data_IF_494403691884
#
_entry.id   IF_494403691884
#
_cell.length_a   1.000
_cell.length_b   1.000
_cell.length_c   1.000
_cell.angle_alpha   90.00
_cell.angle_beta   90.00
_cell.angle_gamma   90.00
#
_symmetry.space_group_name_H-M   'P 1'
#
loop_
_entity.id
_entity.type
_entity.pdbx_description
1 polymer ?
#
# COMPACT_ATOMS: atom_id res chain seq x y z
N UNK A 1 30.06 -19.05 20.65
CA UNK A 1 29.02 -18.21 21.25
C UNK A 1 28.70 -17.12 19.85
N UNK A 2 27.61 -17.45 19.28
CA UNK A 2 26.87 -15.85 18.39
C UNK A 2 27.11 -14.90 19.17
N UNK A 3 28.14 -13.44 18.18
CA UNK A 3 28.03 -12.60 18.87
C UNK A 3 26.43 -11.64 18.42
N UNK A 4 26.35 -11.37 19.73
CA UNK A 4 24.47 -11.30 20.08
C UNK A 4 24.45 -10.12 19.03
N UNK A 5 23.41 -9.70 18.27
CA UNK A 5 23.55 -8.87 17.60
C UNK A 5 22.55 -7.61 18.86
N UNK A 6 23.21 -6.46 19.17
CA UNK A 6 22.52 -5.88 20.45
C UNK A 6 21.34 -5.35 19.66
N UNK A 7 20.46 -5.77 20.74
CA UNK A 7 18.71 -5.41 20.64
C UNK A 7 18.27 -4.03 20.26
N UNK A 8 19.58 -3.23 21.09
CA UNK A 8 19.48 -1.89 21.30
C UNK A 8 19.77 -1.14 19.93
N UNK A 9 20.99 -1.58 19.53
CA UNK A 9 21.21 -1.10 18.68
C UNK A 9 20.47 -1.14 17.21
N UNK A 10 19.58 -2.32 16.92
CA UNK A 10 18.41 -2.52 16.08
C UNK A 10 17.88 -2.04 15.87
N UNK A 11 16.97 -2.13 16.96
CA UNK A 11 15.94 -0.94 17.72
C UNK A 11 16.04 0.53 17.40
N UNK A 12 17.21 1.22 17.52
CA UNK A 12 17.44 2.28 16.96
C UNK A 12 17.54 1.98 15.30
N UNK A 13 18.39 1.61 14.62
CA UNK A 13 18.39 1.74 13.27
C UNK A 13 16.84 0.96 12.72
N UNK A 14 16.26 0.66 13.11
CA UNK A 14 14.55 0.21 12.56
C UNK A 14 13.54 1.72 12.70
N UNK A 15 13.82 2.47 14.28
CA UNK A 15 13.58 3.71 14.01
C UNK A 15 13.75 4.52 13.42
N UNK A 16 15.26 4.54 13.02
CA UNK A 16 16.04 5.68 12.33
C UNK A 16 15.06 5.43 10.76
N UNK A 17 14.84 4.01 10.43
CA UNK A 17 14.51 4.02 8.92
C UNK A 17 12.63 4.34 9.15
N UNK A 18 12.17 3.80 10.32
CA UNK A 18 10.43 4.24 10.18
C UNK A 18 10.63 6.06 10.24
N UNK A 19 11.36 6.84 11.14
CA UNK A 19 11.67 8.19 10.68
C UNK A 19 11.54 8.56 9.35
N UNK A 20 12.40 7.78 8.38
CA UNK A 20 11.94 8.67 6.76
C UNK A 20 10.72 8.41 6.55
N UNK A 21 9.72 7.27 6.86
CA UNK A 21 8.40 6.63 6.49
C UNK A 21 7.29 7.98 6.79
N UNK A 22 7.86 9.18 7.74
CA UNK A 22 7.32 10.30 8.25
C UNK A 22 6.90 11.28 6.68
N UNK A 23 8.19 11.29 6.30
CA UNK A 23 8.07 11.86 4.83
C UNK A 23 6.74 11.28 4.07
N UNK A 24 6.89 10.46 3.85
CA UNK A 24 5.48 9.78 3.22
C UNK A 24 4.06 10.04 3.57
N UNK A 25 4.07 9.68 4.85
CA UNK A 25 2.64 10.42 5.26
C UNK A 25 2.25 11.56 5.27
N UNK A 26 3.24 12.83 5.63
CA UNK A 26 3.22 13.95 4.94
C UNK A 26 2.62 14.59 3.77
N UNK A 27 3.37 13.49 2.35
CA UNK A 27 2.60 13.60 1.22
C UNK A 27 1.32 13.25 0.82
N UNK A 28 1.14 12.45 1.81
CA UNK A 28 -0.30 11.81 1.16
C UNK A 28 -1.51 12.01 2.42
N UNK A 29 -1.31 12.84 3.68
CA UNK A 29 -2.04 13.33 4.19
C UNK A 29 -2.80 14.50 4.42
N UNK A 30 -3.02 15.29 3.22
CA UNK A 30 -3.31 16.55 2.64
C UNK A 30 -4.17 16.91 1.25
N UNK A 31 -5.47 17.22 1.47
CA UNK A 31 -6.33 17.39 0.33
C UNK A 31 -5.68 17.95 -0.91
N UNK A 32 -4.97 18.65 -0.47
CA UNK A 32 -3.91 19.40 -1.19
C UNK A 32 -2.83 19.05 -2.05
N UNK A 33 -2.38 17.76 -1.27
CA UNK A 33 -1.68 17.00 -1.89
C UNK A 33 -2.09 16.46 -2.57
N UNK A 34 -3.57 15.98 -2.70
CA UNK A 34 -4.47 14.99 -3.74
C UNK A 34 -3.70 15.14 -5.17
N UNK A 35 -2.61 14.17 -5.91
CA UNK A 35 -1.92 13.94 -7.12
C UNK A 35 -2.68 14.16 -7.83
N UNK A 36 -2.71 15.95 -8.43
CA UNK A 36 -2.79 16.31 -10.04
C UNK A 36 -2.02 15.69 -10.97
N UNK A 37 -2.96 14.96 -12.13
CA UNK A 37 -1.88 14.48 -13.07
C UNK A 37 -1.71 15.59 -14.09
N UNK A 38 -0.40 16.16 -14.36
CA UNK A 38 0.07 17.15 -15.24
C UNK A 38 -0.53 17.03 -16.13
N UNK A 39 -1.29 18.07 -17.12
CA UNK A 39 -1.49 17.82 -18.09
C UNK A 39 -0.60 17.62 -19.41
N UNK A 40 -0.65 16.89 -20.41
CA UNK A 40 0.55 16.17 -21.76
C UNK A 40 1.35 15.49 -20.85
N UNK A 41 1.31 14.85 -19.61
CA UNK A 41 2.68 14.36 -19.42
C UNK A 41 2.33 12.42 -20.17
N UNK A 42 3.09 11.86 -19.75
CA UNK A 42 3.00 10.39 -20.39
C UNK A 42 2.24 9.68 -19.50
N UNK A 43 1.43 9.94 -18.19
CA UNK A 43 0.45 9.79 -17.43
C UNK A 43 -0.77 9.80 -17.73
N UNK A 44 -0.98 11.65 -17.86
CA UNK A 44 -2.37 11.99 -18.25
C UNK A 44 -2.82 11.48 -19.71
N UNK A 45 -2.22 10.58 -20.68
CA UNK A 45 -2.04 9.97 -21.65
C UNK A 45 -2.18 8.57 -21.38
N UNK A 46 -1.92 8.30 -19.95
CA UNK A 46 -2.34 6.78 -19.77
C UNK A 46 -3.94 6.57 -18.88
N UNK A 47 -3.98 7.53 -18.67
CA UNK A 47 -5.28 7.62 -17.90
C UNK A 47 -6.47 7.84 -18.44
N UNK A 48 -6.19 8.97 -19.79
CA UNK A 48 -7.18 8.91 -20.59
C UNK A 48 -7.57 7.77 -21.89
N UNK A 49 -6.51 6.24 -21.72
CA UNK A 49 -6.63 5.15 -22.29
C UNK A 49 -7.30 4.32 -20.99
N UNK A 50 -7.56 4.71 -20.06
CA UNK A 50 -7.82 3.53 -19.16
C UNK A 50 -9.02 4.15 -18.47
N UNK A 51 -9.82 5.07 -18.72
CA UNK A 51 -10.98 5.78 -18.14
C UNK A 51 -12.11 4.61 -18.08
N UNK A 52 -12.79 4.36 -17.01
CA UNK A 52 -12.77 5.08 -16.13
C UNK A 52 -11.61 4.61 -14.85
N UNK A 53 -10.91 3.14 -14.91
CA UNK A 53 -10.09 3.12 -14.25
C UNK A 53 -8.67 3.17 -14.81
N UNK A 54 -7.99 4.58 -13.99
CA UNK A 54 -6.76 5.52 -14.28
C UNK A 54 -5.97 4.92 -13.59
N UNK A 55 -4.82 4.67 -14.11
CA UNK A 55 -3.13 4.58 -13.91
C UNK A 55 -2.96 5.10 -12.83
N UNK A 56 -2.86 6.54 -12.77
CA UNK A 56 -2.40 7.50 -11.89
C UNK A 56 -3.43 7.01 -10.36
N UNK A 57 -4.49 7.13 -10.51
CA UNK A 57 -5.36 6.95 -9.11
C UNK A 57 -4.89 5.63 -9.02
N UNK A 58 -4.49 4.53 -9.36
CA UNK A 58 -3.82 3.27 -8.61
C UNK A 58 -2.75 3.35 -8.27
N UNK A 59 -1.99 3.90 -8.87
CA UNK A 59 -0.82 3.97 -8.49
C UNK A 59 -0.81 5.13 -7.23
N UNK A 60 -1.49 5.93 -6.99
CA UNK A 60 -1.67 7.04 -5.98
C UNK A 60 -2.18 6.52 -4.97
N UNK A 61 -2.97 5.31 -4.66
CA UNK A 61 -3.91 4.57 -3.76
C UNK A 61 -2.67 3.72 -3.26
N UNK A 62 -1.92 2.77 -4.13
CA UNK A 62 -0.92 2.03 -3.62
C UNK A 62 -0.02 2.43 -3.03
N UNK A 63 0.28 3.81 -2.84
CA UNK A 63 1.76 4.65 -2.40
C UNK A 63 0.92 5.20 -1.16
N UNK A 64 -0.45 5.79 -1.16
CA UNK A 64 -1.02 5.83 -0.14
C UNK A 64 -1.23 4.73 1.19
N UNK A 65 -2.00 3.48 0.20
CA UNK A 65 -1.58 2.22 1.58
C UNK A 65 -0.95 2.11 2.11
N UNK A 66 0.44 1.77 0.98
CA UNK A 66 2.00 1.99 1.79
C UNK A 66 2.05 2.72 2.96
N UNK A 67 2.36 4.17 2.24
CA UNK A 67 2.23 5.07 3.66
C UNK A 67 1.71 4.93 4.74
N UNK A 68 0.61 4.34 4.96
CA UNK A 68 -0.86 4.48 6.19
C UNK A 68 0.09 2.99 7.03
N UNK A 69 0.47 1.83 5.85
CA UNK A 69 0.99 0.90 6.56
C UNK A 69 2.22 0.88 7.57
N UNK A 70 3.35 1.50 6.82
CA UNK A 70 4.40 2.07 7.35
C UNK A 70 3.94 3.09 8.77
N UNK A 71 3.16 3.52 8.57
CA UNK A 71 3.01 4.60 9.93
C UNK A 71 2.12 4.34 10.97
N UNK A 72 1.12 3.02 10.54
CA UNK A 72 0.58 2.09 11.29
C UNK A 72 1.57 1.59 12.24
N UNK A 73 2.65 0.72 11.84
CA UNK A 73 3.82 -0.15 12.11
C UNK A 73 4.24 1.08 12.85
N UNK A 74 4.83 1.70 12.45
CA UNK A 74 5.44 2.81 13.47
C UNK A 74 4.88 3.12 14.72
N UNK A 75 3.85 3.64 14.64
CA UNK A 75 2.12 3.82 15.81
C UNK A 75 2.54 2.54 16.71
N UNK A 76 1.68 1.26 15.97
CA UNK A 76 1.70 -0.10 16.83
C UNK A 76 3.00 -0.54 17.57
N UNK A 77 4.84 -0.13 17.07
CA UNK A 77 5.72 -0.26 17.58
C UNK A 77 6.03 0.86 18.92
N UNK A 78 6.18 2.10 19.00
CA UNK A 78 6.49 3.29 19.69
C UNK A 78 5.22 3.76 20.02
N UNK A 79 4.03 3.85 19.95
CA UNK A 79 3.13 4.81 20.50
C UNK A 79 3.34 6.08 19.97
N UNK A 80 2.63 6.69 20.65
CA UNK A 80 2.96 8.75 20.22
C UNK A 80 3.74 9.30 21.77
N UNK A 81 3.79 8.06 22.46
CA UNK A 81 4.27 9.47 23.54
C UNK A 81 6.00 10.18 23.59
N UNK A 82 6.01 11.39 23.21
CA UNK A 82 7.30 12.21 23.32
C UNK A 82 8.32 12.29 24.47
N UNK A 83 8.31 10.30 25.09
CA UNK A 83 8.77 10.62 26.28
C UNK A 83 10.33 10.09 26.18
N UNK A 84 10.69 10.61 27.30
CA UNK A 84 12.15 10.16 27.18
C UNK A 84 12.94 9.21 27.49
N UNK A 85 12.35 8.16 27.44
CA UNK A 85 11.98 6.41 27.05
C UNK A 85 10.78 6.62 26.68
N UNK A 86 11.64 5.46 25.17
CA UNK A 86 10.85 4.88 24.12
C UNK A 86 10.79 3.20 24.83
N UNK A 87 9.20 2.47 24.97
CA UNK A 87 8.85 1.43 24.95
C UNK A 87 8.35 0.73 23.48
N UNK A 88 9.14 -0.49 23.23
CA UNK A 88 8.84 -1.34 21.95
C UNK A 88 7.59 -1.90 21.94
N UNK A 89 6.27 -2.11 21.57
CA UNK A 89 5.73 -3.21 21.52
C UNK A 89 5.56 -4.00 20.65
N UNK A 90 5.67 -5.04 20.60
CA UNK A 90 5.73 -6.18 19.04
C UNK A 90 4.76 -7.42 19.82
N UNK A 91 4.20 -7.52 18.59
CA UNK A 91 3.38 -8.36 18.79
C UNK A 91 3.92 -9.50 17.76
N UNK A 92 3.62 -10.68 17.82
CA UNK A 92 3.97 -12.10 17.59
C UNK A 92 4.11 -11.89 16.02
N UNK A 93 2.65 -11.58 15.44
CA UNK A 93 2.46 -11.38 13.87
C UNK A 93 1.98 -9.92 13.27
N UNK A 94 1.43 -9.19 13.84
CA UNK A 94 1.01 -7.91 13.43
C UNK A 94 1.93 -6.96 12.74
N UNK A 95 3.23 -6.90 13.62
CA UNK A 95 4.00 -6.03 12.82
C UNK A 95 4.35 -7.23 11.47
N UNK A 96 4.16 -8.17 11.32
CA UNK A 96 5.08 -8.70 9.97
C UNK A 96 3.89 -7.97 8.38
N UNK A 97 1.91 -8.51 9.35
CA UNK A 97 1.60 -8.06 8.25
C UNK A 97 1.58 -6.24 7.44
N UNK A 98 1.67 -5.55 8.79
CA UNK A 98 2.22 -4.34 8.64
C UNK A 98 3.05 -4.11 7.12
N UNK A 99 4.46 -4.54 7.44
CA UNK A 99 5.56 -4.67 6.84
C UNK A 99 5.21 -5.12 5.42
N UNK A 100 4.27 -6.41 5.19
CA UNK A 100 4.18 -7.23 3.97
C UNK A 100 3.53 -5.98 3.08
N UNK A 101 2.08 -5.75 3.79
CA UNK A 101 0.97 -4.38 3.04
C UNK A 101 1.61 -3.43 2.96
N UNK A 102 2.76 -2.82 3.77
CA UNK A 102 3.41 -1.91 2.67
C UNK A 102 4.31 -2.04 1.74
N UNK A 103 4.92 -3.05 1.88
CA UNK A 103 5.91 -3.99 0.70
C UNK A 103 4.98 -4.00 -0.35
N UNK A 104 4.01 -5.07 -0.12
CA UNK A 104 3.41 -5.27 -1.96
C UNK A 104 2.60 -3.94 -2.39
N UNK A 105 2.21 -3.54 -1.51
CA UNK A 105 1.50 -1.97 -2.59
C UNK A 105 2.61 -1.20 -2.82
N UNK A 106 4.07 -0.67 -2.03
CA UNK A 106 4.98 -0.13 -2.89
C UNK A 106 5.31 -0.59 -3.98
N UNK A 107 5.90 -1.62 -4.00
CA UNK A 107 6.01 -2.50 -5.50
C UNK A 107 5.09 -2.72 -6.12
N UNK A 108 3.67 -2.63 -5.62
CA UNK A 108 2.63 -2.05 -7.08
C UNK A 108 3.05 -0.99 -7.44
N UNK A 109 2.91 0.36 -7.18
CA UNK A 109 3.09 1.27 -7.48
C UNK A 109 4.40 1.61 -8.79
N UNK A 110 5.71 0.53 -8.54
CA UNK A 110 6.55 0.78 -8.98
C UNK A 110 6.44 0.33 -10.19
N UNK A 111 6.21 -1.10 -10.15
CA UNK A 111 5.41 -2.12 -10.98
C UNK A 111 4.47 -1.52 -12.13
N UNK A 112 3.75 -0.30 -11.23
CA UNK A 112 2.43 -0.12 -12.44
C UNK A 112 3.47 1.40 -12.91
N UNK A 113 4.26 1.87 -12.40
CA UNK A 113 5.09 3.22 -13.19
C UNK A 113 6.01 3.13 -13.88
N UNK A 114 7.24 2.49 -13.51
CA UNK A 114 8.35 1.69 -13.83
C UNK A 114 8.37 1.73 -15.22
N UNK A 115 7.79 1.13 -16.21
CA UNK A 115 7.81 0.83 -17.74
C UNK A 115 7.88 2.20 -18.19
N UNK A 116 8.69 2.74 -19.30
CA UNK A 116 8.41 3.88 -20.05
C UNK A 116 7.37 3.58 -20.72
N UNK A 117 7.21 2.39 -21.41
CA UNK A 117 6.10 2.12 -22.16
C UNK A 117 4.62 2.19 -21.94
N UNK A 118 4.25 3.29 -22.44
CA UNK A 118 2.49 3.53 -22.03
C UNK A 118 1.79 2.04 -22.19
N UNK A 119 1.90 1.54 -23.21
CA UNK A 119 1.11 0.04 -23.76
C UNK A 119 1.31 -0.82 -22.04
N UNK A 120 2.35 -1.18 -21.84
CA UNK A 120 3.33 -1.66 -20.75
C UNK A 120 2.13 -1.11 -19.32
N UNK A 121 2.36 0.04 -18.80
CA UNK A 121 1.90 0.52 -18.11
C UNK A 121 0.08 0.50 -18.24
N UNK A 122 -0.51 0.62 -19.51
CA UNK A 122 -2.37 0.56 -19.78
C UNK A 122 -2.79 -0.93 -19.46
N UNK A 123 -1.91 -1.91 -20.01
CA UNK A 123 -2.18 -3.20 -19.81
C UNK A 123 -2.31 -4.13 -18.51
N UNK A 124 -0.92 -3.47 -17.52
CA UNK A 124 -0.92 -3.94 -16.19
C UNK A 124 -2.13 -3.49 -15.26
N UNK A 125 -2.45 -2.25 -15.75
CA UNK A 125 -3.89 -1.47 -15.08
C UNK A 125 -5.60 -2.18 -15.33
N UNK A 126 -5.02 -2.53 -16.52
CA UNK A 126 -6.62 -3.25 -17.13
C UNK A 126 -6.50 -4.53 -16.73
N UNK A 127 -5.60 -5.38 -16.70
CA UNK A 127 -5.67 -6.86 -16.32
C UNK A 127 -5.54 -6.53 -14.69
N UNK A 128 -5.18 -5.58 -14.13
CA UNK A 128 -5.66 -5.84 -12.38
C UNK A 128 -6.92 -5.55 -12.26
N UNK A 129 -7.78 -4.97 -13.09
CA UNK A 129 -9.05 -4.70 -13.16
C UNK A 129 -10.27 -5.78 -13.22
N UNK A 130 -9.07 -6.49 -14.35
CA UNK A 130 -9.92 -7.87 -14.91
C UNK A 130 -9.92 -8.80 -13.89
N UNK A 131 -8.71 -8.81 -13.09
CA UNK A 131 -8.56 -10.22 -12.34
C UNK A 131 -9.97 -9.57 -11.38
N UNK A 132 -9.76 -8.38 -10.86
CA UNK A 132 -10.40 -7.83 -9.47
C UNK A 132 -12.26 -8.18 -10.11
N UNK A 133 -12.52 -7.93 -10.98
CA UNK A 133 -14.09 -8.42 -11.63
C UNK A 133 -14.01 -9.94 -11.69
N UNK A 134 -13.33 -10.63 -12.00
CA UNK A 134 -13.37 -12.29 -11.73
C UNK A 134 -13.82 -12.28 -10.50
N UNK A 135 -13.21 -12.37 -9.14
CA UNK A 135 -12.99 -12.32 -8.24
C UNK A 135 -14.40 -11.80 -7.90
N UNK A 136 -14.96 -10.82 -8.25
CA UNK A 136 -16.65 -10.08 -7.81
C UNK A 136 -17.46 -10.89 -8.32
N UNK A 137 -17.50 -11.71 -9.90
CA UNK A 137 -18.47 -12.37 -10.18
C UNK A 137 -18.80 -13.72 -9.33
N UNK A 138 -17.21 -14.55 -8.99
CA UNK A 138 -17.36 -15.88 -8.05
C UNK A 138 -17.99 -15.61 -7.27
N UNK A 139 -17.80 -14.16 -6.02
CA UNK A 139 -18.76 -13.85 -5.15
C UNK A 139 -20.28 -13.89 -5.44
N UNK A 140 -20.68 -13.19 -6.35
CA UNK A 140 -22.46 -13.35 -6.79
C UNK A 140 -22.66 -14.76 -7.45
N UNK A 141 -22.09 -15.63 -7.76
CA UNK A 141 -22.06 -16.76 -8.24
C UNK A 141 -22.19 -17.60 -6.89
N UNK A 142 -21.77 -17.34 -6.45
CA UNK A 142 -21.63 -18.04 -4.61
C UNK A 142 -23.06 -17.60 -3.98
N UNK A 143 -23.26 -16.42 -3.95
CA UNK A 143 -24.31 -16.15 -2.79
C UNK A 143 -25.67 -16.32 -3.63
N UNK A 144 -26.02 -16.14 -4.80
CA UNK A 144 -27.06 -17.37 -5.40
C UNK A 144 -27.11 -18.83 -5.30
N UNK A 145 -26.15 -19.57 -4.97
CA UNK A 145 -26.21 -20.93 -4.70
C UNK A 145 -26.58 -20.68 -3.43
N UNK A 146 -26.08 -19.97 -2.01
CA UNK A 146 -26.74 -20.08 -0.98
C UNK A 146 -28.02 -19.68 -0.36
N UNK A 147 -28.55 -18.57 -1.40
CA UNK A 147 -29.85 -18.25 -1.34
C UNK A 147 -31.14 -19.07 -2.20
N UNK A 148 -30.75 -20.50 -2.70
CA UNK A 148 -31.68 -21.40 -3.51
C UNK A 148 -30.98 -22.72 -2.76
N UNK A 149 -30.84 -22.76 -1.30
CA UNK A 149 -30.75 -23.67 -0.05
C UNK A 149 -32.23 -23.43 0.47
N UNK A 150 -33.06 -24.74 0.93
CA UNK A 150 -34.29 -24.36 1.59
C UNK A 150 -34.18 -23.65 3.01
N UNK A 151 -35.04 -22.92 3.26
CA UNK A 151 -34.74 -23.38 5.03
C UNK A 151 -35.84 -23.59 5.32
N UNK A 152 -35.28 -24.87 5.97
CA UNK A 152 -35.18 -25.92 6.63
C UNK A 152 -36.58 -25.43 7.81
#
# INVERSE_FOLDING_TARGET
>A
MAAGIDEQEVLRALLTRMEKAKAFQELTSTPESAWTVEPGSPLAGDDAKTAPYQVSQLAWQALLVSSDHLHCLRRSLVGDSPSKHITFAMHIYAQATLIRGAYENAARAVWLLAPTARRTRVQRRLSLHMDDNKHANRMHELMKHDSSAPTG
#
